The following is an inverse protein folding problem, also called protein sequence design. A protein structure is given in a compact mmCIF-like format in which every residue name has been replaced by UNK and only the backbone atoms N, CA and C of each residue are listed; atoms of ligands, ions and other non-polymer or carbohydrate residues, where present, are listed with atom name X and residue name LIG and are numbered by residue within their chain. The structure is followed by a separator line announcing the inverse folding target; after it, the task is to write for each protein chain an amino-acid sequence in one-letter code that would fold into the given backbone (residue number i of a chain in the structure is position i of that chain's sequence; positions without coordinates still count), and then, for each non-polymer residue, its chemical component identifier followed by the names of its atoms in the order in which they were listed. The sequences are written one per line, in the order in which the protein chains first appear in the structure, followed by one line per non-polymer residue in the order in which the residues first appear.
data_IF_957917694915
#
_entry.id   IF_957917694915
#
_cell.length_a   1.000
_cell.length_b   1.000
_cell.length_c   1.000
_cell.angle_alpha   90.00
_cell.angle_beta   90.00
_cell.angle_gamma   90.00
#
_symmetry.space_group_name_H-M   'P 1'
#
loop_
_entity.id
_entity.type
_entity.pdbx_description
1 polymer ?
#
# COMPACT_ATOMS: atom_id res chain seq x y z
N UNK A 1 -26.75 -22.62 -6.01
CA UNK A 1 -26.66 -22.37 -4.41
C UNK A 1 -25.20 -23.38 -3.96
N UNK A 2 -24.57 -23.95 -4.33
CA UNK A 2 -23.51 -24.51 -3.19
C UNK A 2 -21.95 -23.42 -3.85
N UNK A 3 -22.18 -22.62 -4.50
CA UNK A 3 -20.73 -21.91 -4.90
C UNK A 3 -20.96 -20.07 -3.90
N UNK A 4 -21.98 -19.76 -3.24
CA UNK A 4 -22.40 -18.71 -2.67
C UNK A 4 -22.29 -19.01 -1.10
N UNK A 5 -22.59 -20.16 -0.49
CA UNK A 5 -22.20 -21.12 0.63
C UNK A 5 -20.24 -21.24 0.71
N UNK A 6 -20.04 -20.68 -0.29
CA UNK A 6 -18.35 -21.35 -0.01
C UNK A 6 -17.29 -19.66 0.11
N UNK A 7 -18.01 -18.78 -0.88
CA UNK A 7 -17.55 -17.81 -0.52
C UNK A 7 -17.59 -16.68 0.79
N UNK A 8 -18.95 -16.94 1.41
CA UNK A 8 -19.13 -16.18 2.35
C UNK A 8 -18.37 -16.75 3.90
N UNK A 9 -18.28 -18.64 3.90
CA UNK A 9 -17.62 -19.00 4.39
C UNK A 9 -15.98 -18.70 4.81
N UNK A 10 -15.30 -18.29 3.44
CA UNK A 10 -14.53 -18.10 3.46
C UNK A 10 -14.48 -16.09 3.84
N UNK A 11 -14.93 -15.64 3.42
CA UNK A 11 -14.94 -14.12 4.38
C UNK A 11 -15.18 -14.25 5.66
N UNK A 12 -15.84 -14.76 5.88
CA UNK A 12 -15.78 -15.32 8.12
C UNK A 12 -14.53 -15.69 7.89
N UNK A 13 -14.28 -16.47 7.89
CA UNK A 13 -12.90 -16.92 8.37
C UNK A 13 -11.65 -15.77 8.03
N UNK A 14 -11.79 -14.78 7.03
CA UNK A 14 -10.86 -13.69 6.68
C UNK A 14 -11.00 -12.78 7.87
N UNK A 15 -11.84 -12.59 8.19
CA UNK A 15 -12.49 -11.82 8.86
C UNK A 15 -12.40 -11.88 10.41
N UNK A 16 -12.27 -13.49 11.02
CA UNK A 16 -12.15 -13.90 12.07
C UNK A 16 -10.96 -13.96 12.55
N UNK A 17 -9.86 -14.02 10.94
CA UNK A 17 -8.72 -14.42 11.50
C UNK A 17 -7.94 -12.66 11.25
N UNK A 18 -8.75 -11.41 10.92
CA UNK A 18 -8.42 -10.10 11.11
C UNK A 18 -8.33 -9.87 12.46
N UNK A 19 -9.26 -10.08 13.02
CA UNK A 19 -9.73 -10.36 14.11
C UNK A 19 -8.60 -10.68 15.43
N UNK A 20 -8.52 -11.65 15.54
CA UNK A 20 -7.62 -13.06 16.21
C UNK A 20 -6.13 -11.67 15.58
N UNK A 21 -5.72 -11.39 14.69
CA UNK A 21 -4.60 -11.05 14.35
C UNK A 21 -4.23 -9.22 15.03
N UNK A 22 -5.70 -8.76 15.20
CA UNK A 22 -5.68 -7.66 15.97
C UNK A 22 -5.64 -7.50 17.47
N UNK A 23 -6.77 -8.37 17.71
CA UNK A 23 -6.41 -8.74 19.45
C UNK A 23 -5.15 -9.53 19.78
N UNK A 24 -4.64 -10.07 19.24
CA UNK A 24 -2.98 -10.39 19.55
C UNK A 24 -1.67 -8.91 19.32
N UNK A 25 -2.39 -8.32 18.65
CA UNK A 25 -1.69 -7.28 18.56
C UNK A 25 -1.85 -6.23 19.32
N UNK A 26 -3.27 -5.89 19.99
CA UNK A 26 -3.54 -5.30 20.91
C UNK A 26 -2.80 -5.51 22.40
N UNK A 27 -3.06 -6.76 22.62
CA UNK A 27 -2.58 -7.55 23.50
C UNK A 27 -1.01 -7.56 24.03
N UNK A 28 -0.10 -7.28 22.75
CA UNK A 28 1.20 -7.40 22.69
C UNK A 28 1.43 -5.67 22.86
N UNK A 29 0.95 -5.11 22.49
CA UNK A 29 1.50 -3.60 23.03
C UNK A 29 0.56 -2.99 24.66
N UNK A 30 -0.04 -4.08 24.69
CA UNK A 30 -0.84 -3.36 26.49
C UNK A 30 0.28 -4.11 27.16
N UNK A 31 0.88 -5.20 26.85
CA UNK A 31 1.55 -6.04 27.78
C UNK A 31 3.14 -5.09 27.97
N UNK A 32 3.64 -4.28 26.65
CA UNK A 32 4.58 -3.88 26.39
C UNK A 32 4.53 -2.67 27.43
N UNK A 33 3.22 -1.72 27.59
CA UNK A 33 3.48 -0.70 28.87
C UNK A 33 3.85 -0.96 29.81
N UNK A 34 2.90 -2.36 30.51
CA UNK A 34 3.13 -2.85 31.34
C UNK A 34 4.40 -3.01 32.07
N UNK A 35 5.57 -3.62 31.12
CA UNK A 35 6.62 -3.97 31.38
C UNK A 35 7.13 -2.59 31.35
N UNK A 36 6.98 -2.09 31.02
CA UNK A 36 7.85 -0.26 31.05
C UNK A 36 7.66 0.62 32.49
N UNK A 37 6.36 0.29 33.19
CA UNK A 37 6.48 0.68 34.34
C UNK A 37 7.26 -0.49 35.20
N UNK A 38 6.71 -1.26 35.43
CA UNK A 38 7.80 -2.49 36.69
C UNK A 38 9.30 -2.31 36.19
N UNK A 39 10.08 -1.87 35.03
CA UNK A 39 11.27 -1.84 34.97
C UNK A 39 11.54 -0.45 35.78
N UNK A 40 10.70 0.48 35.76
CA UNK A 40 11.25 1.54 36.60
C UNK A 40 11.61 1.46 37.89
N UNK A 41 10.35 0.91 38.40
CA UNK A 41 10.49 0.01 40.01
C UNK A 41 11.64 -0.69 40.38
N UNK A 42 11.86 -1.51 39.44
CA UNK A 42 13.15 -2.36 39.32
C UNK A 42 14.53 -1.62 39.82
N UNK A 43 14.03 -0.82 38.70
CA UNK A 43 15.79 0.45 38.48
C UNK A 43 16.03 0.74 40.00
N UNK A 44 14.56 1.82 40.17
CA UNK A 44 14.31 1.95 41.64
C UNK A 44 14.57 1.14 43.04
N UNK A 45 14.83 -0.25 42.43
CA UNK A 45 15.10 -0.79 43.95
C UNK A 45 16.47 -1.40 44.03
N UNK A 46 17.55 -1.17 42.48
CA UNK A 46 18.35 -1.50 42.55
C UNK A 46 19.43 -0.24 43.27
N UNK A 47 18.72 1.13 42.90
CA UNK A 47 19.33 2.09 43.89
C UNK A 47 19.56 2.39 44.93
N UNK A 48 18.47 1.90 45.52
CA UNK A 48 18.06 1.82 47.25
C UNK A 48 18.91 0.76 47.54
N UNK A 49 19.21 -0.97 47.23
CA UNK A 49 20.26 -1.53 46.98
C UNK A 49 22.02 -0.52 47.43
N UNK A 50 22.20 -0.25 46.24
CA UNK A 50 23.52 0.37 46.07
C UNK A 50 23.67 1.63 47.06
N UNK A 51 22.70 2.28 47.59
CA UNK A 51 22.70 3.28 48.65
C UNK A 51 22.66 2.78 49.73
N UNK A 52 21.97 1.44 49.95
CA UNK A 52 22.28 0.60 51.61
C UNK A 52 23.96 0.59 51.76
N UNK A 53 24.19 -0.38 50.47
CA UNK A 53 25.66 -0.90 50.75
C UNK A 53 26.36 0.42 51.05
N UNK A 54 26.05 1.72 50.04
CA UNK A 54 27.58 2.30 50.45
C UNK A 54 27.07 3.03 51.57
N UNK A 55 25.99 2.78 52.35
CA UNK A 55 26.10 3.78 53.89
C UNK A 55 26.81 3.13 54.40
N UNK A 56 27.55 1.57 54.66
CA UNK A 56 28.53 0.88 55.53
C UNK A 56 29.95 1.37 55.10
N UNK A 57 30.19 1.46 53.66
CA UNK A 57 31.58 1.56 53.17
C UNK A 57 31.76 3.80 53.55
N UNK A 58 30.53 3.89 53.44
CA UNK A 58 31.08 5.59 54.08
C UNK A 58 31.34 5.81 55.44
N UNK A 59 30.62 5.29 56.07
CA UNK A 59 30.65 4.79 57.65
C UNK A 59 32.48 4.56 58.12
N UNK A 60 32.67 3.49 57.25
CA UNK A 60 34.30 2.70 57.41
C UNK A 60 34.99 4.16 56.80
N UNK A 61 34.77 4.74 55.99
CA UNK A 61 35.74 6.07 55.30
C UNK A 61 35.69 7.08 56.74
N UNK A 62 34.65 7.01 57.44
CA UNK A 62 34.50 8.12 58.19
C UNK A 62 35.98 7.48 59.42
N UNK A 63 35.10 6.29 60.14
CA UNK A 63 36.39 5.49 61.06
C UNK A 63 37.77 5.41 60.40
N UNK A 64 38.33 5.24 59.75
CA UNK A 64 39.03 5.26 58.92
C UNK A 64 40.09 6.62 59.12
N UNK A 65 38.98 7.99 58.41
CA UNK A 65 39.81 8.79 58.62
C UNK A 65 40.10 9.67 59.96
N UNK A 66 38.78 9.02 60.77
CA UNK A 66 39.29 9.59 62.24
C UNK A 66 40.78 8.57 63.18
N UNK A 67 40.90 6.93 62.79
CA UNK A 67 41.49 6.52 62.86
C UNK A 67 43.29 7.25 63.09
N UNK A 68 42.96 7.91 61.76
CA UNK A 68 44.58 8.40 61.11
C UNK A 68 44.97 9.80 62.17
N UNK A 69 43.93 10.75 62.22
CA UNK A 69 43.76 11.61 62.80
C UNK A 69 44.05 11.46 64.85
N UNK A 70 43.71 10.41 64.85
CA UNK A 70 43.80 10.03 66.42
C UNK A 70 45.32 9.60 66.41
N UNK A 71 46.05 8.59 65.54
CA UNK A 71 47.16 7.96 65.78
C UNK A 71 48.22 9.45 65.25
N UNK A 72 47.92 9.98 64.45
CA UNK A 72 49.11 11.15 64.05
C UNK A 72 48.60 12.38 64.33
N UNK A 73 47.40 13.05 64.79
CA UNK A 73 47.31 14.13 65.22
C UNK A 73 46.98 15.43 64.49
N UNK A 74 47.04 14.82 63.12
CA UNK A 74 47.25 15.85 61.92
C UNK A 74 45.96 15.90 61.32
N UNK A 75 45.31 17.23 60.98
CA UNK A 75 43.69 17.43 60.95
C UNK A 75 43.52 16.69 59.42
N UNK A 76 44.92 16.92 58.15
CA UNK A 76 44.66 16.31 57.20
C UNK A 76 44.00 14.62 57.09
N UNK A 77 44.20 14.37 58.11
CA UNK A 77 43.72 12.90 58.21
C UNK A 77 41.78 12.94 58.42
N UNK A 78 41.09 13.73 58.80
CA UNK A 78 39.43 13.88 58.77
C UNK A 78 39.35 14.41 57.56
N UNK A 79 39.81 14.44 56.35
CA UNK A 79 39.38 15.01 54.99
C UNK A 79 38.24 13.66 54.64
N UNK A 80 38.45 12.48 55.30
CA UNK A 80 37.73 11.66 55.04
C UNK A 80 36.60 11.75 55.50
N UNK A 81 36.83 11.60 56.73
CA UNK A 81 35.70 11.67 58.10
C UNK A 81 34.57 12.96 57.57
N UNK A 82 35.53 14.42 57.27
CA UNK A 82 34.27 14.88 57.20
C UNK A 82 33.34 14.86 55.69
N UNK A 83 33.82 14.15 54.54
CA UNK A 83 33.26 14.15 53.51
C UNK A 83 31.89 12.87 53.91
N UNK A 84 32.26 12.00 54.71
CA UNK A 84 31.52 10.73 54.73
C UNK A 84 30.67 11.47 55.84
N UNK A 85 30.78 12.22 56.66
CA UNK A 85 29.50 12.91 57.60
C UNK A 85 28.59 13.56 56.34
N UNK A 86 28.73 14.64 54.97
CA UNK A 86 28.24 15.04 54.24
C UNK A 86 27.49 14.12 53.85
N UNK A 87 27.66 13.30 53.53
CA UNK A 87 26.89 12.12 52.24
C UNK A 87 25.88 11.14 53.17
N UNK A 88 26.54 11.12 54.40
CA UNK A 88 25.07 9.61 54.90
C UNK A 88 24.36 10.36 55.27
N UNK A 89 23.32 11.48 55.55
CA UNK A 89 22.28 12.04 55.96
C UNK A 89 21.75 12.08 54.45
N UNK A 90 22.04 12.68 53.35
CA UNK A 90 21.33 12.08 52.10
C UNK A 90 20.99 10.86 51.96
N UNK A 91 21.89 10.10 52.03
CA UNK A 91 21.56 8.14 51.75
C UNK A 91 20.14 7.68 52.44
N UNK A 92 20.24 8.02 53.82
CA UNK A 92 19.37 7.90 54.84
C UNK A 92 18.15 8.58 54.40
N UNK A 93 17.66 9.85 54.28
CA UNK A 93 16.48 10.52 53.69
C UNK A 93 16.07 9.83 53.02
N UNK A 94 16.87 9.42 51.27
CA UNK A 94 16.19 9.40 50.42
C UNK A 94 16.25 7.44 50.05
N UNK A 95 16.55 6.65 51.39
CA UNK A 95 16.13 5.51 52.01
C UNK A 95 14.81 5.38 52.42
N UNK A 96 14.53 6.43 53.44
CA UNK A 96 13.84 6.43 53.90
C UNK A 96 12.44 7.13 53.24
N UNK A 97 12.53 7.79 52.39
CA UNK A 97 11.71 8.54 51.51
C UNK A 97 10.87 7.56 50.31
N UNK A 98 11.88 6.46 50.02
CA UNK A 98 11.26 5.09 49.20
C UNK A 98 10.27 4.76 49.17
N UNK A 99 8.72 4.64 48.95
CA UNK A 99 8.00 4.21 49.02
C UNK A 99 7.92 2.68 48.66
N UNK A 100 9.14 2.00 47.91
CA UNK A 100 9.13 0.76 47.79
C UNK A 100 9.95 0.00 48.60
N UNK A 101 11.01 0.65 49.82
CA UNK A 101 10.86 0.48 51.27
C UNK A 101 10.56 0.38 52.55
N UNK A 102 9.08 0.82 52.10
CA UNK A 102 7.83 1.26 53.52
C UNK A 102 7.99 -0.29 54.32
N UNK A 103 8.27 -1.15 53.65
CA UNK A 103 8.20 -2.46 54.77
C UNK A 103 9.66 -2.78 55.51
N UNK A 104 10.39 -2.11 54.98
CA UNK A 104 11.55 -1.99 55.82
C UNK A 104 11.67 -1.03 56.70
N UNK A 105 11.06 0.35 56.49
CA UNK A 105 10.86 1.32 57.91
C UNK A 105 11.84 1.55 59.14
N UNK A 106 11.25 0.19 60.04
CA UNK A 106 12.03 -0.09 61.28
C UNK A 106 13.34 -0.11 61.14
N UNK A 107 13.79 -1.24 60.15
CA UNK A 107 15.12 -1.21 59.67
C UNK A 107 15.93 -0.38 59.27
N UNK A 108 15.34 0.87 58.56
CA UNK A 108 15.96 2.29 57.82
C UNK A 108 15.92 3.32 59.05
N UNK A 109 15.06 3.16 59.88
CA UNK A 109 15.41 3.84 60.97
C UNK A 109 15.77 3.17 61.99
N UNK A 110 16.26 1.68 62.50
CA UNK A 110 17.23 1.80 63.28
C UNK A 110 18.36 2.22 63.00
N UNK A 111 18.95 1.74 61.57
CA UNK A 111 20.36 2.09 60.71
C UNK A 111 20.32 3.94 60.96
N UNK A 112 19.24 4.66 60.37
CA UNK A 112 19.87 5.71 60.70
C UNK A 112 20.15 6.31 62.57
N UNK A 113 19.51 5.75 63.22
CA UNK A 113 20.10 5.97 64.72
C UNK A 113 20.94 5.18 64.68
N UNK A 114 21.56 4.34 64.93
CA UNK A 114 22.64 3.38 65.06
C UNK A 114 24.00 4.28 64.29
N UNK A 115 23.61 4.60 62.70
CA UNK A 115 24.82 5.66 62.27
C UNK A 115 24.82 6.70 63.11
N UNK A 116 23.92 7.41 63.24
CA UNK A 116 23.67 8.62 64.67
C UNK A 116 24.88 8.10 65.83
N UNK A 117 24.77 7.00 66.40
CA UNK A 117 25.43 7.15 67.62
C UNK A 117 26.68 7.07 67.33
N UNK A 118 26.90 5.89 66.21
CA UNK A 118 27.94 5.83 65.50
C UNK A 118 29.09 7.41 65.08
N UNK A 119 28.67 8.44 64.51
CA UNK A 119 29.04 9.30 64.31
C UNK A 119 29.35 10.74 65.48
N UNK A 120 28.08 10.41 66.11
CA UNK A 120 28.56 10.49 67.92
C UNK A 120 29.51 10.53 68.34
N UNK A 121 30.32 9.21 68.50
CA UNK A 121 30.86 8.63 69.01
C UNK A 121 32.69 8.61 68.13
N UNK A 122 32.21 9.19 66.95
CA UNK A 122 33.65 9.48 66.04
C UNK A 122 34.01 10.83 66.23
N UNK A 123 32.74 11.78 66.75
CA UNK A 123 33.14 13.19 66.24
C UNK A 123 33.53 13.67 68.63
N UNK A 124 32.75 12.93 69.18
CA UNK A 124 33.32 12.80 70.96
C UNK A 124 34.92 12.50 70.57
N UNK A 125 35.44 11.29 70.00
CA UNK A 125 36.95 11.04 70.44
C UNK A 125 37.40 12.00 69.61
N UNK A 126 37.01 12.56 68.28
CA UNK A 126 37.80 14.02 67.55
C UNK A 126 38.40 14.70 68.43
N UNK A 127 36.98 15.25 69.54
CA UNK A 127 37.46 16.40 70.33
C UNK A 127 38.09 16.51 71.53
N UNK A 128 38.02 14.86 71.79
CA UNK A 128 39.07 14.44 73.14
C UNK A 128 40.39 14.48 72.36
N UNK A 129 40.40 14.13 71.59
CA UNK A 129 42.26 14.00 70.78
C UNK A 129 42.62 15.32 70.59
N UNK A 130 41.74 16.39 70.36
CA UNK A 130 41.96 18.09 70.00
C UNK A 130 42.20 18.48 71.53
N UNK A 131 41.56 18.43 72.31
CA UNK A 131 41.13 18.96 73.62
C UNK A 131 42.31 18.36 75.02
N UNK A 132 41.98 17.32 75.28
CA UNK A 132 43.17 16.19 76.38
C UNK A 132 43.59 15.07 75.58
N UNK A 133 44.46 15.47 74.49
CA UNK A 133 45.36 14.56 73.87
C UNK A 133 45.63 13.01 73.60
N UNK A 134 46.12 12.19 73.81
CA UNK A 134 45.98 10.72 72.81
C UNK A 134 45.64 9.58 74.09
N UNK A 135 46.33 9.63 74.79
CA UNK A 135 45.58 8.44 76.01
C UNK A 135 44.15 9.03 76.31
N UNK A 136 43.47 10.27 76.62
CA UNK A 136 42.23 10.42 77.26
C UNK A 136 41.29 9.88 75.81
N UNK A 137 41.75 10.35 74.76
CA UNK A 137 41.24 9.92 73.26
C UNK A 137 40.90 8.45 73.00
N UNK A 138 42.06 7.47 73.41
CA UNK A 138 42.33 6.27 73.45
C UNK A 138 41.28 5.40 74.79
N UNK A 139 41.20 6.08 76.14
CA UNK A 139 40.09 5.48 76.99
C UNK A 139 39.13 5.17 76.56
N UNK A 140 38.47 6.32 75.98
CA UNK A 140 36.95 6.52 75.24
C UNK A 140 37.14 5.40 74.02
N UNK A 141 37.94 5.35 73.68
CA UNK A 141 37.59 4.34 72.45
C UNK A 141 37.72 2.62 72.68
N UNK A 142 38.28 2.20 74.02
CA UNK A 142 37.87 0.91 74.72
C UNK A 142 36.99 0.47 75.08
N UNK A 143 35.80 1.48 74.94
CA UNK A 143 34.36 1.00 75.46
C UNK A 143 34.11 0.82 73.66
N UNK A 144 33.85 -0.75 73.80
CA UNK A 144 33.26 -1.90 72.39
C UNK A 144 32.04 -1.05 71.95
N UNK A 145 31.31 -0.22 71.99
CA UNK A 145 29.87 0.11 71.83
C UNK A 145 30.32 0.49 70.41
N UNK A 146 30.99 0.89 69.72
CA UNK A 146 31.19 1.24 68.25
C UNK A 146 31.57 -0.10 67.79
N UNK A 147 31.71 -1.16 67.85
CA UNK A 147 31.58 -2.70 67.54
C UNK A 147 30.06 -3.48 67.22
N UNK A 148 29.24 -2.85 68.09
CA UNK A 148 27.90 -3.09 68.51
C UNK A 148 26.83 -2.67 67.11
N UNK A 149 27.54 -1.51 67.31
CA UNK A 149 26.54 -0.65 66.10
C UNK A 149 26.70 -1.18 64.44
N UNK A 150 28.24 -1.23 64.58
CA UNK A 150 28.35 -1.74 63.39
C UNK A 150 28.07 -2.95 62.92
N UNK A 151 28.15 -4.50 63.75
CA UNK A 151 27.41 -5.37 63.53
C UNK A 151 25.96 -5.56 63.67
N UNK A 152 24.91 -4.40 64.48
CA UNK A 152 23.67 -4.42 64.05
C UNK A 152 23.42 -3.96 62.78
N UNK A 153 24.47 -2.73 62.58
CA UNK A 153 24.17 -1.93 61.28
C UNK A 153 23.70 -3.23 60.00
N UNK A 154 24.67 -3.66 60.20
CA UNK A 154 25.41 -5.03 58.88
C UNK A 154 24.77 -6.10 59.03
N UNK A 155 23.72 -6.33 59.99
CA UNK A 155 22.78 -7.27 59.85
C UNK A 155 21.09 -7.10 59.28
N UNK A 156 21.17 -5.66 60.28
CA UNK A 156 20.00 -5.02 59.44
C UNK A 156 19.90 -4.87 58.09
N UNK A 157 21.06 -4.19 57.39
CA UNK A 157 21.00 -3.94 55.80
C UNK A 157 21.48 -5.14 55.56
N UNK A 158 22.04 -6.55 55.44
CA UNK A 158 21.90 -8.06 54.89
C UNK A 158 20.68 -8.22 54.83
N UNK A 159 19.76 -8.20 56.03
CA UNK A 159 18.19 -8.02 56.01
C UNK A 159 17.11 -7.63 55.07
N UNK A 160 17.44 -6.35 55.10
CA UNK A 160 16.75 -5.49 53.84
C UNK A 160 17.82 -6.22 52.33
N UNK A 161 18.76 -6.44 52.11
CA UNK A 161 19.74 -6.71 51.05
C UNK A 161 18.68 -8.29 50.52
N UNK A 162 18.64 -9.15 51.40
CA UNK A 162 17.76 -10.16 51.19
C UNK A 162 16.24 -10.50 51.20
N UNK A 163 15.88 -9.36 51.49
CA UNK A 163 14.36 -9.25 51.19
C UNK A 163 13.94 -8.63 49.86
N UNK A 164 14.60 -7.59 49.41
CA UNK A 164 14.86 -6.77 48.06
C UNK A 164 15.55 -7.75 47.03
N UNK A 165 16.30 -8.33 47.57
CA UNK A 165 17.07 -9.21 46.42
C UNK A 165 15.81 -10.46 45.91
N UNK A 166 15.13 -10.89 46.74
CA UNK A 166 14.16 -12.07 46.67
C UNK A 166 12.74 -11.73 45.95
N UNK A 167 12.47 -9.89 46.38
CA UNK A 167 11.51 -9.48 45.28
C UNK A 167 11.87 -8.81 43.79
N UNK A 168 13.14 -8.81 44.05
CA UNK A 168 13.73 -8.21 42.71
C UNK A 168 13.54 -9.51 41.25
N UNK A 169 13.59 -10.55 41.74
CA UNK A 169 14.25 -12.18 40.95
C UNK A 169 12.69 -12.09 40.69
N UNK A 170 11.51 -12.16 42.12
CA UNK A 170 10.24 -12.68 41.38
C UNK A 170 9.68 -12.01 40.36
N UNK A 171 9.94 -10.15 40.76
CA UNK A 171 9.41 -9.26 39.65
C UNK A 171 10.24 -9.43 38.28
N UNK A 172 11.58 -9.50 38.14
CA UNK A 172 12.19 -10.01 36.82
C UNK A 172 12.06 -11.20 36.24
N UNK A 173 11.41 -12.35 36.80
CA UNK A 173 10.54 -13.74 36.21
C UNK A 173 9.40 -13.13 35.33
N UNK A 174 8.79 -12.28 36.22
CA UNK A 174 7.15 -11.80 35.88
C UNK A 174 7.51 -10.54 34.53
N UNK A 175 8.37 -9.69 34.68
CA UNK A 175 8.92 -8.58 33.55
C UNK A 175 9.15 -9.76 32.16
N UNK A 176 10.23 -10.88 32.33
CA UNK A 176 10.63 -11.49 31.35
C UNK A 176 9.43 -12.28 30.57
N UNK A 177 8.58 -13.45 31.48
CA UNK A 177 7.77 -14.09 30.88
C UNK A 177 6.54 -12.95 30.08
N UNK A 178 6.34 -11.59 30.53
CA UNK A 178 5.39 -11.13 29.84
C UNK A 178 5.87 -10.05 28.51
N UNK A 179 7.05 -9.94 28.43
CA UNK A 179 8.09 -9.95 27.31
C UNK A 179 7.89 -10.42 25.95
N UNK A 180 8.03 -11.46 26.50
CA UNK A 180 8.46 -12.89 25.22
C UNK A 180 6.61 -13.22 24.95
N UNK A 181 5.71 -13.21 25.93
CA UNK A 181 4.29 -13.17 25.58
C UNK A 181 3.57 -12.14 24.42
N UNK A 182 4.24 -10.73 24.99
CA UNK A 182 3.96 -9.42 24.02
C UNK A 182 5.12 -9.86 22.40
N UNK A 183 5.84 -10.38 22.77
CA UNK A 183 7.11 -10.35 21.28
C UNK A 183 5.99 -11.55 20.44
N UNK A 184 6.00 -12.88 20.76
CA UNK A 184 5.49 -13.76 19.82
C UNK A 184 4.02 -13.51 19.84
N UNK A 185 3.40 -12.89 20.43
CA UNK A 185 1.53 -12.77 20.18
C UNK A 185 1.94 -11.55 19.30
N UNK A 186 2.54 -10.36 19.57
CA UNK A 186 2.73 -9.36 18.77
C UNK A 186 3.49 -10.02 16.88
N UNK A 187 4.27 -10.59 17.11
CA UNK A 187 4.65 -11.45 16.05
C UNK A 187 3.63 -12.31 15.33
N UNK A 188 3.15 -13.18 16.20
CA UNK A 188 2.47 -14.17 15.48
C UNK A 188 1.07 -13.02 14.75
N UNK A 189 0.68 -12.36 15.21
CA UNK A 189 -0.81 -11.39 15.44
C UNK A 189 -0.20 -10.83 13.67
N UNK A 190 1.11 -10.01 13.50
CA UNK A 190 1.61 -9.23 12.65
C UNK A 190 2.05 -10.46 11.10
N UNK A 191 2.40 -11.61 11.60
CA UNK A 191 2.66 -13.12 10.41
C UNK A 191 1.30 -13.33 10.05
N UNK A 192 0.00 -13.27 10.62
CA UNK A 192 -1.58 -13.63 10.67
C UNK A 192 -1.70 -12.31 9.62
N UNK A 193 -1.52 -10.85 9.72
CA UNK A 193 -2.13 -10.05 9.18
C UNK A 193 -1.17 -9.83 7.61
N UNK A 194 -0.37 -10.41 7.28
CA UNK A 194 0.61 -10.15 6.41
C UNK A 194 0.23 -11.56 5.31
N UNK A 195 -0.37 -12.38 5.80
CA UNK A 195 -0.67 -13.49 5.76
C UNK A 195 -2.00 -13.43 4.81
N UNK A 196 -2.99 -12.43 5.44
CA UNK A 196 -4.57 -12.00 5.44
C UNK A 196 -4.38 -11.03 4.04
N UNK A 197 -3.56 -10.17 4.36
CA UNK A 197 -3.04 -9.17 3.11
C UNK A 197 -2.78 -9.24 1.66
N UNK A 198 -1.58 -10.61 1.96
CA UNK A 198 -1.51 -11.36 0.83
C UNK A 198 -2.55 -11.94 -0.03
N UNK A 199 -3.60 -12.73 0.64
CA UNK A 199 -4.45 -13.92 0.26
C UNK A 199 -5.41 -12.43 -0.59
N UNK A 200 -5.88 -11.17 0.31
CA UNK A 200 -6.33 -10.45 -0.41
C UNK A 200 -6.39 -10.36 -1.11
N UNK A 201 -4.89 -9.66 -1.62
CA UNK A 201 -4.49 -8.66 -2.95
C UNK A 201 -4.41 -9.64 -4.04
N UNK A 202 -3.98 -11.01 -3.76
CA UNK A 202 -4.46 -11.80 -5.03
C UNK A 202 -5.80 -12.50 -5.69
N UNK A 203 -6.87 -12.49 -4.44
CA UNK A 203 -7.93 -12.69 -4.78
C UNK A 203 -8.39 -11.68 -6.27
N UNK A 204 -8.29 -9.86 -5.27
CA UNK A 204 -8.68 -8.60 -5.37
C UNK A 204 -8.13 -8.63 -7.28
N UNK A 205 -6.81 -8.81 -7.26
CA UNK A 205 -6.15 -8.78 -8.50
C UNK A 205 -6.49 -9.64 -9.59
N UNK A 206 -7.05 -10.99 -9.09
CA UNK A 206 -7.66 -12.12 -10.22
C UNK A 206 -9.31 -11.57 -10.44
N UNK A 207 -9.92 -11.10 -9.63
CA UNK A 207 -11.22 -10.30 -10.01
C UNK A 207 -11.20 -9.17 -11.22
N UNK A 208 -9.91 -8.53 -10.50
CA UNK A 208 -9.96 -7.14 -11.41
C UNK A 208 -9.41 -7.66 -12.49
N UNK A 209 -8.82 -9.13 -12.90
CA UNK A 209 -8.54 -9.07 -14.11
C UNK A 209 -9.40 -9.70 -15.16
N UNK A 210 -10.17 -10.84 -14.41
CA UNK A 210 -11.02 -11.24 -15.42
C UNK A 210 -12.17 -10.20 -15.16
N UNK A 211 -12.55 -9.63 -14.91
CA UNK A 211 -13.25 -8.04 -15.19
C UNK A 211 -12.57 -7.24 -16.56
N UNK A 212 -11.65 -7.41 -16.44
CA UNK A 212 -11.08 -6.20 -17.70
C UNK A 212 -10.86 -6.95 -19.00
N UNK A 213 -10.65 -8.57 -18.75
CA UNK A 213 -10.66 -9.35 -19.87
C UNK A 213 -12.00 -9.58 -20.61
N UNK A 214 -13.31 -9.54 -19.54
CA UNK A 214 -14.84 -9.63 -20.13
C UNK A 214 -14.78 -8.07 -20.83
N UNK A 215 -14.81 -7.13 -19.81
CA UNK A 215 -14.92 -5.96 -20.48
C UNK A 215 -14.42 -5.55 -22.42
N UNK A 216 -12.92 -6.12 -22.34
CA UNK A 216 -11.89 -6.05 -23.49
C UNK A 216 -12.90 -6.67 -24.75
N UNK A 217 -13.37 -8.36 -24.28
CA UNK A 217 -14.00 -8.53 -25.56
C UNK A 217 -15.50 -8.44 -25.53
N UNK A 218 -16.21 -7.87 -24.85
CA UNK A 218 -17.67 -7.04 -24.41
C UNK A 218 -17.29 -5.98 -25.67
N UNK A 219 -16.54 -5.57 -25.41
CA UNK A 219 -16.00 -4.13 -26.23
C UNK A 219 -15.53 -4.38 -27.76
N UNK A 220 -14.94 -5.42 -27.84
CA UNK A 220 -14.66 -6.14 -29.41
C UNK A 220 -16.25 -6.44 -30.14
N UNK A 221 -17.02 -7.22 -29.36
CA UNK A 221 -17.78 -7.99 -29.71
C UNK A 221 -18.80 -6.36 -29.80
N UNK A 222 -19.12 -5.48 -29.55
CA UNK A 222 -20.03 -4.03 -29.38
C UNK A 222 -18.99 -3.46 -31.12
N UNK A 223 -18.30 -3.90 -31.08
CA UNK A 223 -17.07 -2.78 -32.19
C UNK A 223 -17.82 -3.28 -33.61
N UNK A 224 -17.49 -4.66 -33.45
CA UNK A 224 -17.48 -5.44 -34.88
C UNK A 224 -18.95 -5.77 -35.59
N UNK A 225 -19.28 -6.18 -36.98
CA UNK A 225 -20.08 -6.82 -37.13
C UNK A 225 -19.54 -8.39 -36.92
N UNK A 226 -21.07 -9.19 -36.77
CA UNK A 226 -20.86 -10.57 -36.30
C UNK A 226 -20.82 -11.63 -36.94
N UNK A 227 -21.05 -11.16 -38.47
CA UNK A 227 -20.96 -12.01 -39.46
C UNK A 227 -19.66 -11.54 -40.48
N UNK A 228 -19.22 -10.73 -40.74
CA UNK A 228 -17.87 -10.55 -41.44
C UNK A 228 -17.05 -9.76 -40.53
N UNK A 229 -16.99 -9.89 -39.40
CA UNK A 229 -15.62 -8.95 -38.47
C UNK A 229 -15.22 -7.76 -39.02
N UNK A 230 -15.52 -7.26 -39.92
CA UNK A 230 -15.21 -5.68 -40.11
C UNK A 230 -15.50 -4.42 -38.80
N UNK A 231 -15.60 -3.72 -38.80
CA UNK A 231 -16.46 -2.33 -38.08
C UNK A 231 -17.67 -2.39 -38.17
N UNK A 232 -18.53 -2.50 -37.33
CA UNK A 232 -20.11 -2.16 -37.44
C UNK A 232 -20.42 -0.91 -37.64
N UNK A 233 -21.33 -0.71 -37.85
CA UNK A 233 -21.96 1.11 -37.79
C UNK A 233 -21.58 1.72 -36.60
N UNK A 234 -21.69 1.16 -35.56
CA UNK A 234 -21.25 2.15 -34.37
C UNK A 234 -19.42 2.45 -34.47
N UNK A 235 -18.96 1.23 -34.92
CA UNK A 235 -17.47 1.61 -34.65
C UNK A 235 -17.05 2.76 -36.09
N UNK A 236 -18.04 2.48 -36.89
CA UNK A 236 -17.46 2.96 -38.38
C UNK A 236 -17.83 4.79 -37.97
N UNK A 237 -18.68 4.98 -37.19
CA UNK A 237 -19.86 6.05 -36.98
C UNK A 237 -18.60 6.79 -35.81
N UNK A 238 -17.75 6.45 -35.37
CA UNK A 238 -16.32 6.96 -33.72
C UNK A 238 -15.03 7.29 -34.66
N UNK A 239 -14.87 6.25 -35.73
CA UNK A 239 -13.63 6.27 -36.66
C UNK A 239 -14.04 8.03 -37.64
N UNK A 240 -15.30 7.72 -38.72
CA UNK A 240 -15.55 8.86 -39.00
C UNK A 240 -15.48 10.04 -38.31
N UNK A 241 -16.28 10.43 -36.93
CA UNK A 241 -15.97 11.13 -36.19
C UNK A 241 -14.43 11.67 -35.93
N UNK A 242 -13.61 10.98 -35.31
CA UNK A 242 -12.43 11.34 -35.23
C UNK A 242 -11.77 11.70 -36.47
N UNK A 243 -11.80 10.73 -37.60
CA UNK A 243 -10.93 11.16 -39.00
C UNK A 243 -11.70 12.91 -39.62
N UNK A 244 -12.79 12.82 -39.28
CA UNK A 244 -13.28 14.65 -39.56
C UNK A 244 -12.51 15.78 -38.60
N UNK A 245 -12.66 14.93 -37.11
CA UNK A 245 -11.78 16.55 -35.79
C UNK A 245 -10.29 15.92 -36.50
N UNK A 246 -9.84 15.02 -37.13
CA UNK A 246 -8.09 15.54 -38.08
C UNK A 246 -8.47 16.20 -38.93
N UNK A 247 -9.30 16.02 -39.95
CA UNK A 247 -9.77 17.14 -41.48
C UNK A 247 -10.08 18.37 -40.79
N UNK A 248 -10.72 18.35 -39.99
CA UNK A 248 -10.98 20.23 -39.48
C UNK A 248 -9.32 20.84 -39.32
N UNK A 249 -8.31 20.33 -38.91
CA UNK A 249 -6.98 20.71 -38.26
C UNK A 249 -6.48 21.06 -39.33
N UNK A 250 -6.88 20.51 -40.61
CA UNK A 250 -6.06 20.93 -41.58
C UNK A 250 -4.83 19.39 -41.90
N UNK A 251 -5.05 18.47 -41.03
CA UNK A 251 -4.17 17.37 -40.99
C UNK A 251 -3.73 16.10 -42.25
N UNK A 252 -5.63 16.28 -42.55
CA UNK A 252 -5.41 14.90 -43.72
C UNK A 252 -7.13 15.42 -44.33
N UNK A 253 -6.88 15.52 -45.84
CA UNK A 253 -8.33 14.96 -46.78
C UNK A 253 -9.23 13.50 -46.44
N UNK A 254 -10.14 13.88 -45.83
CA UNK A 254 -11.01 12.89 -45.36
C UNK A 254 -12.18 12.69 -46.67
N UNK A 255 -12.53 11.01 -47.31
CA UNK A 255 -13.56 11.04 -47.97
C UNK A 255 -14.07 9.38 -47.64
N UNK A 256 -15.49 10.01 -47.68
CA UNK A 256 -16.58 8.78 -48.00
C UNK A 256 -16.82 7.69 -49.04
N UNK A 257 -16.95 6.75 -48.88
CA UNK A 257 -17.16 6.09 -49.96
C UNK A 257 -18.55 5.47 -49.45
N UNK A 258 -19.76 5.51 -49.61
CA UNK A 258 -20.75 4.96 -49.48
C UNK A 258 -21.31 3.64 -50.29
N UNK A 259 -21.48 2.32 -50.23
CA UNK A 259 -21.23 1.05 -51.14
C UNK A 259 -22.63 0.06 -50.80
N UNK A 260 -23.41 -0.16 -51.77
CA UNK A 260 -24.40 -0.71 -51.57
C UNK A 260 -24.19 -1.84 -53.11
N UNK A 261 -24.89 -3.56 -51.83
CA UNK A 261 -24.40 -4.41 -53.57
C UNK A 261 -25.53 -4.67 -53.98
N UNK A 262 -25.80 -4.38 -55.56
CA UNK A 262 -26.36 -4.65 -56.50
C UNK A 262 -26.84 -6.21 -56.75
N UNK A 263 -27.98 -6.55 -56.66
CA UNK A 263 -28.56 -7.54 -56.59
C UNK A 263 -28.40 -8.90 -55.49
N UNK A 264 -27.99 -8.42 -54.52
CA UNK A 264 -27.61 -9.07 -53.02
C UNK A 264 -29.41 -9.61 -52.76
N UNK A 265 -30.02 -9.18 -52.74
CA UNK A 265 -31.90 -9.35 -52.63
C UNK A 265 -32.19 -10.70 -53.15
N UNK A 266 -31.62 -11.05 -54.82
CA UNK A 266 -32.15 -12.13 -55.52
C UNK A 266 -31.65 -13.41 -55.37
N UNK A 267 -30.06 -13.03 -53.82
CA UNK A 267 -29.74 -14.19 -54.17
C UNK A 267 -29.94 -14.77 -52.95
N UNK A 268 -30.33 -14.16 -51.83
CA UNK A 268 -31.00 -14.90 -50.34
C UNK A 268 -32.28 -15.24 -51.10
N UNK A 269 -33.33 -15.14 -51.58
CA UNK A 269 -34.46 -15.29 -52.23
C UNK A 269 -34.35 -16.32 -53.44
N UNK A 270 -33.34 -16.37 -53.78
CA UNK A 270 -32.94 -17.98 -54.74
C UNK A 270 -32.19 -19.07 -54.09
N UNK A 271 -31.21 -18.12 -53.11
CA UNK A 271 -29.94 -19.21 -52.77
C UNK A 271 -29.99 -19.37 -50.77
N UNK A 272 -31.27 -18.89 -50.66
CA UNK A 272 -31.37 -18.95 -49.13
C UNK A 272 -30.13 -18.14 -48.27
N UNK A 273 -30.45 -17.34 -47.33
CA UNK A 273 -29.54 -17.12 -46.50
C UNK A 273 -28.31 -16.89 -46.60
N UNK A 274 -28.17 -18.10 -46.07
CA UNK A 274 -26.66 -19.00 -46.06
C UNK A 274 -25.86 -18.66 -47.36
N UNK A 275 -25.84 -19.23 -48.41
CA UNK A 275 -25.49 -18.27 -49.67
C UNK A 275 -25.54 -16.78 -49.44
N UNK A 276 -26.18 -15.50 -49.15
CA UNK A 276 -26.06 -14.62 -49.14
C UNK A 276 -24.86 -14.59 -48.05
N UNK A 277 -24.99 -14.75 -47.08
CA UNK A 277 -23.84 -15.07 -45.50
C UNK A 277 -22.75 -15.21 -46.28
N UNK A 278 -22.75 -16.31 -46.90
CA UNK A 278 -21.25 -16.78 -47.72
C UNK A 278 -20.68 -15.57 -48.52
N UNK A 279 -21.89 -14.98 -49.99
CA UNK A 279 -20.90 -14.03 -50.45
C UNK A 279 -20.97 -12.31 -49.90
N UNK A 280 -21.39 -12.26 -48.65
CA UNK A 280 -20.74 -11.00 -47.81
C UNK A 280 -19.68 -11.26 -47.12
N UNK A 281 -19.23 -12.48 -46.81
CA UNK A 281 -17.56 -12.92 -46.24
C UNK A 281 -16.94 -12.76 -47.26
N UNK A 282 -17.36 -13.43 -48.77
CA UNK A 282 -15.67 -13.35 -49.79
C UNK A 282 -16.19 -11.74 -50.41
N UNK A 283 -17.40 -10.72 -50.33
CA UNK A 283 -17.03 -9.50 -50.70
C UNK A 283 -16.00 -8.90 -50.06
N UNK A 284 -16.07 -9.15 -48.34
CA UNK A 284 -15.44 -8.33 -48.07
C UNK A 284 -14.07 -8.89 -47.61
N UNK A 285 -13.71 -10.41 -47.28
CA UNK A 285 -12.88 -10.57 -47.68
C UNK A 285 -11.40 -9.59 -49.30
N UNK A 286 -12.28 -9.99 -50.41
CA UNK A 286 -12.04 -9.61 -51.82
C UNK A 286 -11.61 -7.52 -51.38
N UNK A 287 -12.65 -7.56 -50.75
CA UNK A 287 -11.95 -5.49 -50.62
C UNK A 287 -10.72 -5.56 -49.84
N UNK A 288 -11.04 -6.30 -48.52
CA UNK A 288 -9.76 -6.46 -47.78
C UNK A 288 -8.41 -6.49 -48.29
N UNK A 289 -8.40 -7.43 -49.43
CA UNK A 289 -7.10 -7.62 -49.96
C UNK A 289 -6.83 -7.24 -51.25
N UNK A 290 -7.55 -5.91 -52.05
CA UNK A 290 -7.65 -4.63 -52.84
C UNK A 290 -7.21 -3.10 -51.60
N UNK A 291 -7.43 -3.24 -50.70
CA UNK A 291 -7.38 -1.93 -49.87
C UNK A 291 -6.13 -1.62 -49.31
N UNK A 292 -5.73 -0.73 -48.66
CA UNK A 292 -4.06 -0.21 -48.86
C UNK A 292 -4.07 -0.06 -47.11
N UNK A 293 -3.15 -0.09 -46.37
CA UNK A 293 -3.11 1.05 -45.04
C UNK A 293 -3.70 2.48 -44.79
N UNK A 294 -4.67 2.31 -43.81
CA UNK A 294 -5.06 3.55 -43.86
C UNK A 294 -7.03 3.28 -44.40
N UNK A 295 -6.91 2.82 -45.21
CA UNK A 295 -8.71 2.96 -45.86
C UNK A 295 -9.04 1.74 -44.78
N UNK A 296 -10.43 2.09 -44.48
CA UNK A 296 -11.11 1.33 -43.50
C UNK A 296 -12.42 0.96 -43.66
N UNK A 297 -12.88 -0.31 -44.00
CA UNK A 297 -14.07 -0.57 -44.34
C UNK A 297 -15.18 -1.09 -43.44
N UNK A 298 -16.21 -0.64 -43.46
CA UNK A 298 -17.23 -1.03 -41.97
C UNK A 298 -18.68 -1.66 -43.03
N UNK A 299 -19.12 -2.59 -42.23
CA UNK A 299 -20.69 -2.85 -42.67
C UNK A 299 -21.73 -2.12 -41.83
N UNK A 300 -22.54 -1.50 -42.58
CA UNK A 300 -23.45 -0.95 -41.67
C UNK A 300 -24.52 -1.43 -41.41
N UNK A 301 -25.08 -2.41 -42.54
CA UNK A 301 -25.80 -3.48 -42.25
C UNK A 301 -26.99 -3.84 -43.62
N UNK A 302 -27.44 -5.19 -43.55
CA UNK A 302 -27.45 -6.04 -44.51
C UNK A 302 -26.39 -5.79 -45.63
N UNK A 303 -26.71 -5.47 -47.02
CA UNK A 303 -25.38 -5.48 -48.11
C UNK A 303 -24.92 -3.90 -47.65
N UNK A 304 -24.86 -2.37 -47.41
CA UNK A 304 -24.54 -1.88 -47.06
C UNK A 304 -23.43 -1.59 -46.37
N UNK A 305 -21.77 -1.11 -47.04
CA UNK A 305 -20.88 -0.92 -46.50
C UNK A 305 -20.73 0.68 -46.47
N UNK A 306 -19.50 1.09 -45.78
CA UNK A 306 -18.92 1.86 -46.01
C UNK A 306 -17.19 1.75 -45.91
N UNK A 307 -16.51 2.87 -46.72
CA UNK A 307 -15.05 3.01 -46.48
C UNK A 307 -14.45 4.51 -45.84
N UNK A 308 -14.14 4.55 -44.98
CA UNK A 308 -12.98 5.65 -45.09
C UNK A 308 -11.74 5.70 -45.84
N UNK A 309 -11.28 6.80 -46.41
CA UNK A 309 -10.39 6.86 -46.92
C UNK A 309 -9.84 8.31 -47.11
N UNK A 310 -8.40 8.73 -47.25
CA UNK A 310 -7.91 9.78 -47.35
C UNK A 310 -7.19 10.02 -48.46
N UNK A 311 -7.43 11.29 -49.27
CA UNK A 311 -6.83 11.41 -50.40
C UNK A 311 -8.03 12.35 -51.39
N UNK A 312 -7.14 12.56 -52.19
CA UNK A 312 -7.51 13.78 -53.32
C UNK A 312 -9.03 12.64 -54.01
N UNK A 313 -9.62 13.76 -54.72
CA UNK A 313 -10.58 12.90 -55.63
C UNK A 313 -10.22 12.04 -56.39
N UNK A 314 -9.00 12.34 -57.46
CA UNK A 314 -8.31 10.76 -58.08
C UNK A 314 -8.03 9.76 -57.33
N UNK A 315 -7.41 9.86 -55.93
CA UNK A 315 -7.46 9.02 -55.42
C UNK A 315 -8.67 7.78 -54.61
N UNK A 316 -9.31 8.53 -54.39
CA UNK A 316 -10.92 8.38 -53.70
C UNK A 316 -11.67 7.85 -55.45
N UNK A 317 -11.23 7.97 -56.27
CA UNK A 317 -12.17 7.40 -57.44
C UNK A 317 -11.41 6.33 -57.55
N UNK A 318 -10.12 6.00 -57.80
CA UNK A 318 -9.07 4.91 -58.01
C UNK A 318 -9.62 4.09 -56.91
N UNK A 319 -9.70 4.35 -55.82
CA UNK A 319 -10.46 3.38 -54.56
C UNK A 319 -11.62 2.70 -54.98
N UNK A 320 -12.26 3.54 -55.09
CA UNK A 320 -13.84 2.89 -55.73
C UNK A 320 -13.87 1.95 -56.80
N UNK A 321 -13.32 1.99 -58.05
CA UNK A 321 -12.62 1.17 -58.84
C UNK A 321 -12.08 0.05 -58.44
N UNK A 322 -11.40 0.23 -57.82
CA UNK A 322 -10.62 -0.81 -57.31
C UNK A 322 -11.39 -2.11 -56.64
N UNK A 323 -12.51 -1.44 -55.57
CA UNK A 323 -13.73 -1.99 -54.88
C UNK A 323 -14.77 -2.80 -56.12
N UNK A 324 -14.99 -1.73 -57.39
CA UNK A 324 -15.82 -2.51 -58.03
C UNK A 324 -15.34 -3.46 -58.80
N UNK A 325 -13.76 -3.58 -59.39
CA UNK A 325 -12.92 -4.35 -60.31
C UNK A 325 -12.69 -5.65 -59.54
N UNK A 326 -13.03 -5.77 -58.32
CA UNK A 326 -12.37 -6.67 -57.43
C UNK A 326 -13.99 -7.90 -57.48
N UNK A 327 -15.09 -7.13 -58.15
CA UNK A 327 -16.22 -8.22 -57.72
C UNK A 327 -16.76 -8.58 -59.50
N UNK A 328 -15.15 -8.63 -60.21
CA UNK A 328 -15.65 -9.10 -61.78
C UNK A 328 -15.67 -10.66 -61.72
N UNK A 329 -15.18 -11.49 -60.62
CA UNK A 329 -14.79 -12.74 -60.59
C UNK A 329 -15.64 -13.43 -60.04
N UNK A 330 -16.42 -14.81 -60.24
CA UNK A 330 -17.13 -15.75 -59.41
C UNK A 330 -17.02 -15.64 -57.91
N UNK A 331 -18.02 -15.39 -57.33
CA UNK A 331 -17.70 -14.44 -55.73
C UNK A 331 -17.82 -16.03 -55.28
N UNK A 332 -18.82 -17.98 -55.71
CA UNK A 332 -18.93 -18.59 -55.08
C UNK A 332 -18.74 -19.67 -55.47
N UNK A 333 -17.58 -20.63 -55.53
CA UNK A 333 -17.52 -21.81 -56.20
C UNK A 333 -18.55 -22.60 -56.54
N UNK A 334 -19.40 -22.83 -55.66
CA UNK A 334 -20.76 -23.57 -55.71
C UNK A 334 -21.46 -22.91 -56.62
N UNK A 335 -21.67 -21.41 -56.74
CA UNK A 335 -23.02 -20.67 -57.60
C UNK A 335 -21.86 -20.33 -58.71
N UNK A 336 -20.90 -20.81 -59.51
CA UNK A 336 -20.42 -19.73 -60.22
C UNK A 336 -21.49 -18.61 -61.40
N UNK A 337 -22.54 -18.89 -61.29
CA UNK A 337 -23.69 -17.94 -61.79
C UNK A 337 -23.82 -16.59 -60.68
N UNK A 338 -23.45 -16.73 -59.56
CA UNK A 338 -24.13 -15.62 -58.90
C UNK A 338 -22.74 -14.36 -59.14
N UNK A 339 -23.39 -13.49 -59.48
CA UNK A 339 -23.07 -12.34 -59.86
C UNK A 339 -23.35 -10.88 -59.10
N UNK A 340 -22.50 -10.33 -58.35
CA UNK A 340 -23.06 -8.97 -57.56
C UNK A 340 -21.83 -8.63 -57.99
N UNK A 341 -23.09 -6.65 -58.19
CA UNK A 341 -22.40 -5.37 -58.66
C UNK A 341 -22.36 -4.55 -57.25
N UNK A 342 -21.79 -3.65 -57.43
CA UNK A 342 -21.46 -2.71 -56.53
C UNK A 342 -22.22 -1.09 -56.71
N UNK A 343 -23.13 -0.67 -56.19
CA UNK A 343 -22.94 0.88 -56.51
C UNK A 343 -22.41 1.96 -55.20
N UNK A 344 -21.78 2.54 -55.72
CA UNK A 344 -20.93 3.39 -54.47
C UNK A 344 -20.87 4.74 -55.42
N UNK A 345 -21.12 5.54 -53.62
CA UNK A 345 -21.14 6.77 -53.58
C UNK A 345 -20.00 7.73 -52.76
N UNK A 346 -19.49 8.65 -53.73
CA UNK A 346 -18.18 9.17 -53.48
C UNK A 346 -18.83 10.51 -52.47
N UNK A 347 -17.75 10.84 -51.20
CA UNK A 347 -17.89 12.22 -50.77
C UNK A 347 -16.76 12.43 -50.26
N UNK A 348 -16.81 14.10 -50.26
CA UNK A 348 -15.44 14.63 -49.47
C UNK A 348 -15.81 15.66 -48.56
N UNK A 349 -14.79 15.33 -47.55
CA UNK A 349 -14.79 16.28 -46.29
C UNK A 349 -14.43 17.82 -46.85
N UNK A 350 -15.05 19.18 -46.21
CA UNK A 350 -15.17 20.21 -46.55
C UNK A 350 -15.92 20.43 -48.23
N UNK A 351 -15.83 19.71 -49.22
CA UNK A 351 -16.41 19.55 -50.36
C UNK A 351 -18.00 19.27 -50.35
N UNK A 352 -18.33 18.15 -50.07
CA UNK A 352 -19.47 17.65 -50.04
C UNK A 352 -19.87 17.46 -48.36
N UNK A 353 -19.64 18.10 -47.63
CA UNK A 353 -19.79 17.98 -46.10
C UNK A 353 -19.13 18.25 -44.63
N UNK A 354 -19.34 19.09 -43.95
CA UNK A 354 -19.05 19.04 -42.86
C UNK A 354 -18.27 19.10 -41.49
N UNK A 355 -19.60 18.25 -41.42
CA UNK A 355 -20.02 17.08 -40.46
C UNK A 355 -20.57 16.00 -40.69
N UNK A 356 -20.53 14.61 -40.23
CA UNK A 356 -20.95 13.26 -40.49
C UNK A 356 -22.19 12.97 -40.83
N UNK A 357 -22.88 13.96 -40.72
CA UNK A 357 -24.09 13.39 -41.21
C UNK A 357 -24.61 14.14 -43.05
N UNK A 358 -24.20 15.55 -42.72
CA UNK A 358 -23.94 15.43 -44.11
C UNK A 358 -23.24 14.91 -44.83
N UNK A 359 -22.33 14.36 -44.64
CA UNK A 359 -21.31 13.66 -45.38
C UNK A 359 -21.41 12.57 -45.97
N UNK A 360 -22.36 11.56 -45.02
CA UNK A 360 -22.79 10.32 -45.43
C UNK A 360 -24.03 10.57 -46.29
N UNK A 361 -25.27 11.82 -45.86
CA UNK A 361 -25.79 11.93 -46.92
C UNK A 361 -25.58 12.50 -48.24
N UNK A 362 -24.43 13.12 -48.39
CA UNK A 362 -23.69 13.31 -49.92
C UNK A 362 -23.51 12.06 -50.67
N UNK A 363 -22.72 11.22 -49.91
CA UNK A 363 -22.33 10.01 -50.43
C UNK A 363 -23.40 9.09 -50.55
N UNK A 364 -24.57 9.28 -49.69
CA UNK A 364 -25.71 7.85 -50.21
C UNK A 364 -26.58 8.59 -51.47
N UNK A 365 -26.67 10.02 -50.96
CA UNK A 365 -26.77 10.50 -52.54
C UNK A 365 -26.34 10.29 -53.86
N UNK A 366 -25.26 9.95 -53.77
CA UNK A 366 -24.18 9.51 -54.83
C UNK A 366 -24.12 8.38 -55.57
N UNK A 367 -24.09 7.32 -54.48
CA UNK A 367 -24.94 6.13 -54.46
C UNK A 367 -25.85 5.46 -55.45
N UNK A 368 -27.10 6.54 -54.82
CA UNK A 368 -28.45 6.66 -55.97
C UNK A 368 -27.87 6.53 -57.05
N UNK A 369 -27.52 7.81 -57.46
CA UNK A 369 -26.90 8.09 -58.90
C UNK A 369 -26.38 7.20 -59.59
N UNK A 370 -25.35 6.10 -59.19
CA UNK A 370 -25.04 5.26 -59.60
C UNK A 370 -25.44 4.05 -59.30
N UNK A 371 -26.51 3.90 -58.99
CA UNK A 371 -27.60 2.38 -59.14
C UNK A 371 -28.76 3.22 -60.24
N UNK A 372 -29.15 4.75 -60.83
CA UNK A 372 -29.65 5.47 -62.02
C UNK A 372 -28.72 4.75 -62.89
N UNK A 373 -27.71 4.85 -63.14
CA UNK A 373 -26.54 5.20 -64.67
C UNK A 373 -26.35 3.41 -64.84
N UNK A 374 -26.74 2.52 -64.06
CA UNK A 374 -26.40 1.53 -64.71
C UNK A 374 -25.98 0.44 -63.61
N UNK A 375 -25.72 0.98 -62.31
CA UNK A 375 -25.17 0.13 -61.48
C UNK A 375 -24.11 -0.22 -61.52
N UNK A 376 -23.19 -1.09 -60.73
CA UNK A 376 -21.75 -1.65 -60.71
C UNK A 376 -20.70 -0.27 -61.10
N UNK A 377 -21.00 0.99 -60.52
CA UNK A 377 -19.79 1.90 -60.93
C UNK A 377 -20.59 3.11 -59.91
N UNK A 378 -19.26 3.80 -59.70
CA UNK A 378 -19.34 5.23 -58.52
C UNK A 378 -19.92 6.48 -59.19
N UNK A 379 -20.44 7.55 -58.18
CA UNK A 379 -20.69 8.99 -58.70
C UNK A 379 -20.56 9.62 -57.37
N UNK A 380 -20.35 10.85 -58.04
CA UNK A 380 -20.19 11.93 -56.82
C UNK A 380 -21.79 12.40 -56.88
N UNK A 381 -21.79 13.42 -55.82
CA UNK A 381 -23.24 13.67 -55.46
C UNK A 381 -23.09 15.36 -56.32
N UNK A 382 -24.05 15.88 -56.43
CA UNK A 382 -24.39 17.14 -57.55
C UNK A 382 -22.84 18.12 -57.22
N UNK A 383 -21.89 18.71 -57.48
CA UNK A 383 -21.43 20.00 -57.17
C UNK A 383 -22.31 21.04 -57.36
N UNK A 384 -22.01 21.99 -55.42
CA UNK A 384 -22.53 22.84 -55.18
C UNK A 384 -21.87 24.07 -55.78
N UNK A 385 -21.97 24.27 -57.48
CA UNK A 385 -21.59 25.41 -57.61
C UNK A 385 -21.53 25.13 -58.90
N UNK A 386 -22.46 26.56 -59.19
CA UNK A 386 -22.29 26.62 -61.14
C UNK A 386 -21.10 26.95 -62.04
N UNK A 387 -20.73 26.40 -62.40
CA UNK A 387 -19.56 26.50 -63.78
C UNK A 387 -20.42 27.86 -64.41
N UNK A 388 -19.84 29.18 -64.04
CA UNK A 388 -19.68 30.67 -64.26
C UNK A 388 -18.90 30.44 -65.84
N UNK A 389 -19.96 30.49 -67.14
CA UNK A 389 -19.36 30.12 -68.25
C UNK A 389 -17.99 31.87 -68.84
N UNK A 390 -17.43 31.49 -68.98
CA UNK A 390 -16.53 32.87 -68.87
C UNK A 390 -16.68 32.90 -70.57
N UNK A 391 -16.82 34.07 -71.39
CA UNK A 391 -17.00 34.43 -72.50
C UNK A 391 -15.64 34.60 -73.43
#
# INVERSE_FOLDING_TARGET
MKSVGRVERKLLALVALFYLSLMLLIGAIWGSQASLSSGRDVQELYRSLYRLSSLLSTLQDAEIGQRGFLLTGEVQYLAPYERAIGQLDEHLLLLAENPMLQFYGADIAAIARLSQLKRSELAQTIVVRREQGQVAAQKLLREDNGKIYMDEMRLRISNIESGVAASLREQKLDLQWRSELALWGGGGGALLMLGLLTLLFVDLRRDLSERAELLERLAFESQHDSLTRVPNRRAFNEMLDQALALARRGERQVALLYLDLDGFKPINDQYGHAAGDATLKVVVALWQGVMREGEVLARLGGDEFAVIAAGDAEAVERLAQRLINALDVPLLAQYPEIRVGVSVGLARYAEHGEDRRRLIAAADTAMYRAKEAGKHCFAWPESRQPVLAVV
#
